data_IF_965208732957
#
_entry.id   IF_965208732957
#
_cell.length_a   1.000
_cell.length_b   1.000
_cell.length_c   1.000
_cell.angle_alpha   90.00
_cell.angle_beta   90.00
_cell.angle_gamma   90.00
#
_symmetry.space_group_name_H-M   'P 1'
#
loop_
_entity.id
_entity.type
_entity.pdbx_description
1 polymer ?
#
# COMPACT_ATOMS: atom_id res chain seq x y z
N UNK A 1 10.49 -7.02 -17.89
CA UNK A 1 11.38 -6.33 -16.47
C UNK A 1 11.68 -7.22 -15.30
N UNK A 2 12.51 -8.16 -14.94
CA UNK A 2 12.91 -8.57 -13.88
C UNK A 2 13.13 -7.75 -12.41
N UNK A 3 13.75 -7.24 -13.01
CA UNK A 3 14.16 -5.91 -11.59
C UNK A 3 13.29 -4.74 -11.19
N UNK A 4 13.21 -5.31 -9.81
CA UNK A 4 11.93 -4.41 -9.06
C UNK A 4 12.49 -2.97 -8.82
N UNK A 5 11.30 -2.00 -9.65
CA UNK A 5 11.73 -0.78 -9.44
C UNK A 5 11.78 -0.02 -8.48
N UNK A 6 13.07 1.13 -8.04
CA UNK A 6 13.07 2.00 -6.99
C UNK A 6 11.83 2.21 -6.99
N UNK A 7 11.19 2.98 -5.59
CA UNK A 7 10.24 3.57 -5.38
C UNK A 7 10.65 5.16 -4.66
N UNK A 8 12.16 5.11 -4.95
CA UNK A 8 12.74 6.40 -4.77
C UNK A 8 12.47 7.19 -3.59
N UNK A 9 12.36 6.03 -2.39
CA UNK A 9 11.59 6.79 -0.97
C UNK A 9 12.35 6.74 0.13
N UNK A 10 13.80 6.41 -0.02
CA UNK A 10 14.93 6.90 0.24
C UNK A 10 14.83 6.34 1.87
N UNK A 11 13.88 5.73 2.93
CA UNK A 11 13.84 5.08 3.76
C UNK A 11 14.98 4.27 4.32
N UNK A 12 15.01 2.76 3.43
CA UNK A 12 15.83 1.88 3.95
C UNK A 12 17.29 1.96 3.67
N UNK A 13 17.43 2.61 2.68
CA UNK A 13 18.78 2.92 1.73
C UNK A 13 19.81 4.21 2.40
N UNK A 14 19.27 5.28 2.18
CA UNK A 14 19.71 6.73 2.36
C UNK A 14 19.81 6.88 3.90
N UNK A 15 17.97 7.11 4.39
CA UNK A 15 18.03 6.80 5.90
C UNK A 15 18.42 5.71 6.71
N UNK A 16 18.68 4.75 6.54
CA UNK A 16 19.48 3.80 7.25
C UNK A 16 20.67 4.52 7.57
N UNK A 17 21.54 4.62 6.64
CA UNK A 17 22.55 4.82 6.55
C UNK A 17 22.97 6.12 7.05
N UNK A 18 22.20 7.20 6.90
CA UNK A 18 22.13 8.71 7.75
C UNK A 18 22.38 8.29 9.36
N UNK A 19 21.67 7.04 10.04
CA UNK A 19 21.12 6.27 10.97
C UNK A 19 22.56 5.54 11.47
N UNK A 20 23.42 5.43 10.68
CA UNK A 20 24.91 4.60 10.72
C UNK A 20 23.87 3.05 11.18
N UNK A 21 23.43 2.63 10.33
CA UNK A 21 22.61 1.34 10.64
C UNK A 21 22.45 0.45 8.96
N UNK A 22 22.68 -0.64 9.11
CA UNK A 22 22.78 -1.45 7.54
C UNK A 22 22.05 -1.15 6.58
N UNK A 23 21.92 -0.64 5.45
CA UNK A 23 20.76 -0.60 4.57
C UNK A 23 20.08 -1.15 4.11
N UNK A 24 18.95 -1.39 3.99
CA UNK A 24 18.13 -2.13 3.93
C UNK A 24 17.05 -1.30 2.63
N UNK A 25 15.63 -1.94 2.45
CA UNK A 25 14.93 -1.89 0.95
C UNK A 25 13.74 -2.22 1.22
N UNK A 26 12.53 -1.07 1.56
CA UNK A 26 11.30 -1.38 1.58
C UNK A 26 10.67 -2.04 0.42
N UNK A 27 11.05 -2.06 -1.03
CA UNK A 27 10.87 -3.03 -2.25
C UNK A 27 11.40 -4.42 -2.04
N UNK A 28 12.86 -4.20 -1.84
CA UNK A 28 12.93 -5.81 -1.86
C UNK A 28 13.80 -5.84 -0.59
N UNK A 29 13.13 -7.09 0.08
CA UNK A 29 13.17 -7.01 1.51
C UNK A 29 14.46 -8.10 1.83
N UNK A 30 15.27 -8.35 0.97
CA UNK A 30 16.67 -9.31 0.62
C UNK A 30 17.47 -8.51 0.76
N UNK A 31 17.76 -6.71 0.47
CA UNK A 31 18.56 -5.84 0.29
C UNK A 31 19.75 -5.96 1.57
N UNK A 32 20.88 -6.24 1.70
CA UNK A 32 21.43 -6.42 2.63
C UNK A 32 21.22 -7.38 3.42
N UNK A 33 20.53 -8.66 3.58
CA UNK A 33 20.13 -10.12 3.71
C UNK A 33 20.24 -11.29 3.03
N UNK A 34 20.43 -11.41 2.03
CA UNK A 34 20.39 -11.82 1.09
C UNK A 34 21.39 -12.94 1.36
N UNK A 35 22.41 -13.03 2.32
CA UNK A 35 22.28 -14.23 2.85
C UNK A 35 21.45 -15.11 3.91
N UNK A 36 20.77 -14.49 4.69
CA UNK A 36 20.01 -14.64 5.89
C UNK A 36 18.40 -15.12 4.93
N UNK A 37 18.12 -15.11 4.08
CA UNK A 37 16.62 -15.40 3.26
C UNK A 37 17.01 -16.11 1.96
N UNK A 38 17.03 -16.88 1.74
CA UNK A 38 17.07 -18.12 0.82
C UNK A 38 15.17 -18.27 0.54
N UNK A 39 14.71 -17.88 -1.28
CA UNK A 39 13.87 -18.15 -1.51
C UNK A 39 13.91 -19.92 -2.50
N UNK A 40 14.27 -20.77 -1.02
CA UNK A 40 14.21 -22.35 -1.35
C UNK A 40 12.55 -22.73 -1.58
N UNK A 41 12.94 -23.29 -2.79
CA UNK A 41 11.31 -24.09 -3.50
C UNK A 41 11.04 -25.17 -2.10
N UNK A 42 9.89 -24.71 -2.18
CA UNK A 42 8.87 -25.61 -1.07
C UNK A 42 9.47 -27.13 -0.85
N UNK A 43 9.14 -28.02 -0.28
CA UNK A 43 9.29 -29.25 -0.20
C UNK A 43 7.77 -30.13 0.30
N UNK A 44 6.70 -29.25 0.51
CA UNK A 44 5.38 -29.48 0.35
C UNK A 44 4.61 -28.58 -0.61
N UNK A 45 3.50 -28.96 -1.10
CA UNK A 45 2.74 -27.84 -2.11
C UNK A 45 1.83 -27.90 -0.58
N UNK A 46 1.23 -26.15 -0.78
CA UNK A 46 0.06 -26.30 -0.11
C UNK A 46 -1.14 -25.39 -0.70
N UNK A 47 -2.42 -25.31 -0.68
CA UNK A 47 -3.38 -24.42 -0.90
C UNK A 47 -3.39 -23.27 -0.32
N UNK A 48 -2.50 -21.92 -0.64
CA UNK A 48 -2.77 -20.66 0.03
C UNK A 48 -3.75 -20.19 -0.30
N UNK A 49 -4.45 -18.92 0.79
CA UNK A 49 -5.24 -18.09 0.16
C UNK A 49 -5.00 -17.31 1.03
N UNK A 50 -4.28 -16.02 0.41
CA UNK A 50 -3.93 -14.51 0.78
C UNK A 50 -5.62 -13.35 0.55
N UNK A 51 -5.96 -13.46 1.43
CA UNK A 51 -7.08 -11.87 1.87
C UNK A 51 -6.74 -10.27 1.63
N UNK A 52 -6.64 -9.63 0.85
CA UNK A 52 -6.50 -8.57 0.40
C UNK A 52 -5.01 -8.81 -0.88
N UNK A 53 -5.12 -7.75 -1.79
CA UNK A 53 -4.19 -7.78 -2.79
C UNK A 53 -3.54 -6.35 -2.79
N UNK A 54 -3.41 -5.41 -1.24
CA UNK A 54 -2.84 -4.74 -1.19
C UNK A 54 -1.16 -5.28 -1.56
N UNK A 55 -0.25 -4.15 -1.31
CA UNK A 55 1.07 -4.84 -0.98
C UNK A 55 1.40 -5.39 -0.33
N UNK A 56 1.04 -5.85 0.71
CA UNK A 56 1.51 -6.72 2.01
C UNK A 56 1.18 -8.14 1.48
N UNK A 57 -0.08 -8.03 1.13
CA UNK A 57 -0.87 -9.83 0.51
C UNK A 57 0.21 -10.06 -1.31
N UNK A 58 0.31 -8.83 -2.39
CA UNK A 58 0.96 -9.01 -3.29
C UNK A 58 2.63 -9.71 -3.34
N UNK A 59 3.23 -9.00 -2.40
CA UNK A 59 4.34 -10.01 -2.00
C UNK A 59 4.67 -10.74 -1.35
N UNK A 60 3.38 -11.11 -0.58
CA UNK A 60 3.18 -12.71 0.13
C UNK A 60 3.18 -13.49 -1.16
N UNK A 61 2.06 -13.26 -1.82
CA UNK A 61 1.60 -14.09 -3.08
C UNK A 61 2.81 -14.41 -3.85
N UNK A 62 3.56 -13.48 -4.43
CA UNK A 62 4.75 -13.40 -4.80
C UNK A 62 5.82 -14.79 -4.36
N UNK A 63 5.76 -14.51 -3.33
CA UNK A 63 6.86 -15.54 -2.39
C UNK A 63 6.78 -16.85 -2.37
N UNK A 64 5.10 -16.69 -2.10
CA UNK A 64 4.96 -18.62 -2.03
C UNK A 64 4.42 -19.27 -3.27
N UNK A 65 4.18 -18.38 -4.50
CA UNK A 65 3.96 -19.03 -5.54
C UNK A 65 5.24 -19.48 -6.12
N UNK A 66 6.11 -18.61 -5.72
CA UNK A 66 8.14 -18.78 -6.54
C UNK A 66 8.31 -20.17 -5.33
N UNK A 67 7.55 -19.86 -4.47
CA UNK A 67 8.52 -21.59 -3.88
C UNK A 67 7.65 -22.42 -4.12
N UNK A 68 6.64 -22.53 -4.97
CA UNK A 68 5.54 -23.92 -5.73
C UNK A 68 4.68 -24.08 -4.93
N UNK A 69 3.98 -22.89 -3.76
CA UNK A 69 3.01 -23.34 -3.48
C UNK A 69 1.71 -22.69 -4.40
N UNK A 70 0.30 -23.15 -4.43
CA UNK A 70 -0.96 -22.60 -4.70
C UNK A 70 -1.36 -21.79 -4.50
N UNK A 71 -1.07 -20.56 -4.88
CA UNK A 71 -1.85 -19.31 -4.22
C UNK A 71 -2.48 -18.52 -5.02
N UNK A 72 -3.98 -18.68 -4.44
CA UNK A 72 -5.19 -17.48 -4.40
C UNK A 72 -5.24 -16.20 -3.70
N UNK A 73 -5.30 -15.25 -4.14
CA UNK A 73 -5.55 -14.08 -3.27
C UNK A 73 -6.93 -13.27 -3.70
N UNK A 74 -7.51 -13.19 -2.83
CA UNK A 74 -9.38 -12.56 -2.93
C UNK A 74 -8.80 -10.94 -2.71
N UNK A 75 -9.63 -10.52 -3.63
CA UNK A 75 -9.48 -8.20 -3.55
C UNK A 75 -10.76 -8.08 -3.83
N UNK A 76 -11.10 -7.53 -2.62
CA UNK A 76 -13.06 -7.01 -2.56
C UNK A 76 -12.51 -5.87 -4.00
N UNK A 77 -11.88 -4.49 -3.67
CA UNK A 77 -11.82 -4.16 -5.06
C UNK A 77 -11.80 -4.78 -6.63
N UNK A 78 -11.80 -3.54 -7.43
CA UNK A 78 -11.72 -3.91 -8.86
C UNK A 78 -10.14 -3.59 -9.20
N UNK A 79 -9.11 -3.14 -8.33
CA UNK A 79 -8.17 -3.33 -8.97
C UNK A 79 -6.91 -3.71 -7.32
N UNK A 80 -6.02 -4.42 -7.82
CA UNK A 80 -4.80 -4.09 -6.68
C UNK A 80 -4.19 -3.11 -6.23
N UNK A 81 -3.38 -3.23 -5.01
CA UNK A 81 -2.18 -2.19 -5.08
C UNK A 81 -2.85 -1.47 -3.56
N UNK A 82 -4.16 -1.16 -2.94
CA UNK A 82 -4.70 -1.48 -1.40
C UNK A 82 -4.43 0.51 -1.52
N UNK A 83 -3.64 0.81 -0.13
CA UNK A 83 -3.56 1.56 -0.14
C UNK A 83 -2.49 2.63 -0.96
N UNK A 84 -1.28 2.02 -1.90
CA UNK A 84 -0.31 2.44 -2.48
C UNK A 84 -0.80 3.19 -3.60
N UNK A 85 -2.03 2.59 -4.12
CA UNK A 85 -2.67 3.88 -5.13
C UNK A 85 -3.68 4.86 -4.64
N UNK A 86 -3.70 4.63 -3.39
CA UNK A 86 -3.70 6.62 -2.77
C UNK A 86 -1.96 7.31 -2.88
N UNK A 87 -1.12 6.45 -2.44
CA UNK A 87 -0.10 7.22 -2.00
C UNK A 87 0.74 7.47 -3.25
N UNK A 88 0.71 6.95 -3.83
CA UNK A 88 1.44 7.29 -5.66
C UNK A 88 0.31 8.68 -6.25
N UNK A 89 -0.94 9.18 -5.53
CA UNK A 89 -1.70 10.09 -5.79
C UNK A 89 -0.87 11.55 -5.18
N UNK A 90 0.10 11.51 -4.23
CA UNK A 90 0.69 12.39 -4.11
C UNK A 90 1.21 13.40 -5.19
N UNK A 91 2.09 14.82 -5.01
CA UNK A 91 2.36 15.15 -6.03
C UNK A 91 4.08 14.09 -6.18
N UNK A 92 5.05 14.21 -7.09
CA UNK A 92 6.26 13.57 -7.26
C UNK A 92 6.50 12.09 -6.59
N UNK A 93 5.05 11.68 -6.39
CA UNK A 93 4.99 9.96 -5.84
C UNK A 93 4.69 8.85 -6.84
N UNK A 94 4.71 9.02 -8.06
CA UNK A 94 3.84 8.28 -9.16
C UNK A 94 4.83 6.94 -9.21
N UNK A 95 6.31 7.24 -9.09
CA UNK A 95 7.08 6.24 -9.26
C UNK A 95 6.51 4.88 -8.35
N UNK A 96 6.30 5.21 -7.58
CA UNK A 96 5.16 4.15 -6.45
C UNK A 96 4.94 3.01 -6.98
N UNK A 97 3.89 3.53 -8.18
CA UNK A 97 2.76 2.61 -9.20
C UNK A 97 3.62 1.54 -9.85
N UNK A 98 4.96 1.86 -10.21
CA UNK A 98 5.27 1.40 -11.03
C UNK A 98 5.47 -0.56 -9.94
N UNK A 99 5.52 -0.17 -8.78
CA UNK A 99 6.03 -1.60 -7.90
C UNK A 99 4.37 -2.32 -7.81
N UNK A 100 3.55 -1.94 -7.58
CA UNK A 100 2.45 -2.30 -7.69
C UNK A 100 2.38 -3.22 -9.05
N UNK A 101 2.32 -2.81 -10.31
CA UNK A 101 2.78 -3.41 -11.33
C UNK A 101 3.45 -4.37 -11.89
N UNK A 102 5.02 -4.20 -11.32
CA UNK A 102 6.11 -5.35 -11.13
C UNK A 102 5.54 -6.59 -9.76
N UNK A 103 4.76 -6.14 -8.97
CA UNK A 103 4.44 -7.22 -7.96
C UNK A 103 3.23 -8.49 -8.91
N UNK A 104 2.16 -7.35 -9.46
CA UNK A 104 1.39 -8.43 -10.17
C UNK A 104 2.04 -8.87 -11.76
N UNK A 105 3.02 -8.42 -12.10
CA UNK A 105 3.78 -9.21 -13.07
C UNK A 105 4.67 -10.19 -12.65
N UNK A 106 4.91 -10.21 -11.66
CA UNK A 106 5.62 -11.38 -10.70
C UNK A 106 4.57 -12.40 -9.93
N UNK A 107 3.43 -12.03 -9.52
CA UNK A 107 2.03 -12.74 -9.69
C UNK A 107 2.13 -13.54 -10.31
N UNK A 108 1.79 -13.21 -11.55
CA UNK A 108 0.80 -14.16 -13.03
C UNK A 108 2.53 -14.31 -13.29
N UNK A 109 4.04 -14.32 -13.07
CA UNK A 109 4.67 -15.01 -13.46
C UNK A 109 5.41 -16.47 -12.70
N UNK A 110 4.45 -16.50 -11.67
CA UNK A 110 4.74 -17.75 -11.07
C UNK A 110 2.91 -18.08 -10.31
N UNK A 111 2.38 -18.12 -11.16
CA UNK A 111 1.09 -18.59 -11.05
C UNK A 111 0.34 -18.35 -9.80
N UNK A 112 0.31 -17.16 -8.95
CA UNK A 112 -0.50 -17.10 -8.13
C UNK A 112 -1.78 -16.09 -8.75
N UNK A 113 -3.24 -16.63 -8.34
CA UNK A 113 -4.16 -16.25 -9.34
C UNK A 113 -4.95 -15.10 -8.43
N UNK A 114 -5.16 -13.83 -9.09
CA UNK A 114 -5.71 -12.91 -8.18
C UNK A 114 -7.30 -12.58 -8.67
N UNK A 115 -8.54 -12.78 -8.00
CA UNK A 115 -9.64 -12.55 -8.07
C UNK A 115 -10.51 -11.57 -7.17
N UNK A 116 -10.61 -10.69 -8.26
CA UNK A 116 -10.47 -9.46 -8.26
C UNK A 116 -12.59 -9.15 -7.68
N UNK A 117 -13.14 -8.06 -7.29
CA UNK A 117 -14.26 -8.17 -6.38
C UNK A 117 -15.09 -9.55 -5.71
N UNK A 118 -13.80 -10.06 -5.08
CA UNK A 118 -14.19 -10.74 -4.21
C UNK A 118 -14.11 -10.62 -2.73
N UNK A 119 -14.91 -10.37 -1.96
CA UNK A 119 -15.11 -9.69 -0.54
C UNK A 119 -14.69 -11.05 0.17
N UNK A 120 -14.07 -11.47 1.44
CA UNK A 120 -13.43 -12.77 1.94
C UNK A 120 -14.61 -12.80 2.88
N UNK A 121 -15.22 -13.38 3.42
CA UNK A 121 -15.84 -13.64 4.89
C UNK A 121 -16.00 -15.58 5.38
N UNK A 122 -16.12 -15.83 6.42
CA UNK A 122 -15.70 -16.83 6.92
C UNK A 122 -16.64 -18.54 5.79
N UNK A 123 -17.63 -18.09 5.05
CA UNK A 123 -17.94 -18.92 4.52
C UNK A 123 -16.98 -19.27 2.69
N UNK A 124 -16.84 -18.02 2.35
CA UNK A 124 -16.03 -18.03 1.09
C UNK A 124 -14.59 -18.81 1.79
N UNK A 125 -14.32 -17.99 2.63
CA UNK A 125 -12.97 -18.85 3.03
C UNK A 125 -12.79 -20.58 3.26
N UNK A 126 -13.66 -20.70 3.66
CA UNK A 126 -14.03 -22.19 3.74
C UNK A 126 -14.63 -23.06 2.57
N UNK A 127 -15.05 -22.58 1.82
CA UNK A 127 -15.66 -22.70 0.22
C UNK A 127 -14.07 -23.20 -0.58
N UNK A 128 -13.53 -21.81 0.04
CA UNK A 128 -12.34 -22.02 -0.93
C UNK A 128 -11.42 -23.53 -0.77
N UNK A 129 -11.42 -23.99 0.90
CA UNK A 129 -11.25 -24.87 1.21
C UNK A 129 -8.98 -25.11 1.38
N UNK A 130 -8.51 -23.45 1.93
CA UNK A 130 -7.24 -23.56 1.71
C UNK A 130 -6.32 -24.29 2.79
N UNK A 131 -5.32 -24.37 2.79
CA UNK A 131 -4.70 -25.01 3.94
C UNK A 131 -3.62 -24.18 4.75
N UNK A 132 -3.54 -23.01 4.02
CA UNK A 132 -3.28 -21.81 5.23
C UNK A 132 -4.29 -20.38 4.33
N UNK A 133 -4.47 -19.84 4.90
CA UNK A 133 -4.83 -18.18 5.10
C UNK A 133 -3.92 -17.58 5.81
N UNK A 134 -3.66 -16.31 4.50
CA UNK A 134 -2.86 -15.50 4.97
C UNK A 134 -4.14 -13.69 5.02
N UNK A 135 -3.68 -12.98 5.98
CA UNK A 135 -4.56 -11.84 6.04
C UNK A 135 -3.59 -10.69 5.62
N UNK A 136 -4.20 -10.49 5.03
CA UNK A 136 -3.53 -8.76 4.37
C UNK A 136 -4.81 -7.88 3.90
N UNK A 137 -5.35 -7.87 4.84
CA UNK A 137 -6.77 -7.07 4.43
C UNK A 137 -6.19 -5.30 4.65
N UNK A 138 -5.02 -4.77 5.34
CA UNK A 138 -5.18 -3.52 5.25
C UNK A 138 -5.26 -2.96 6.70
N UNK A 139 -5.13 -1.74 7.02
CA UNK A 139 -6.23 -0.88 7.68
C UNK A 139 -6.93 0.65 7.65
N UNK A 140 -8.09 0.74 8.55
CA UNK A 140 -8.48 1.90 8.12
C UNK A 140 -7.97 3.06 8.81
N UNK A 141 -8.49 4.55 8.33
CA UNK A 141 -8.07 5.81 8.62
C UNK A 141 -8.76 5.77 9.89
N UNK A 142 -8.24 6.49 11.37
CA UNK A 142 -8.37 6.71 12.11
C UNK A 142 -9.78 8.06 12.12
N UNK A 143 -10.76 7.96 13.10
CA UNK A 143 -11.63 9.05 12.75
C UNK A 143 -11.51 10.13 13.89
N UNK A 144 -10.94 10.67 14.19
CA UNK A 144 -10.29 11.90 15.09
C UNK A 144 -11.62 12.34 16.04
N UNK A 145 -11.21 11.47 17.26
CA UNK A 145 -12.90 12.19 18.44
C UNK A 145 -12.76 13.69 18.75
N UNK A 146 -12.96 14.62 17.93
CA UNK A 146 -12.87 15.99 17.56
C UNK A 146 -14.76 16.17 17.50
N UNK A 147 -14.75 17.52 18.43
CA UNK A 147 -16.50 18.12 17.93
C UNK A 147 -16.07 18.25 16.24
N UNK A 148 -17.10 17.99 15.71
CA UNK A 148 -17.43 18.47 13.98
C UNK A 148 -17.21 17.26 12.81
N UNK A 149 -16.26 16.08 13.85
CA UNK A 149 -15.80 15.32 13.23
C UNK A 149 -16.86 14.28 11.91
N UNK A 150 -18.21 14.90 12.00
CA UNK A 150 -19.40 14.26 10.98
C UNK A 150 -18.94 15.03 10.40
N UNK A 151 -18.70 16.33 9.72
CA UNK A 151 -17.98 17.42 9.08
C UNK A 151 -16.57 17.37 8.41
N UNK A 152 -16.22 16.46 8.23
CA UNK A 152 -14.83 16.12 8.16
C UNK A 152 -14.88 15.04 7.32
N UNK A 153 -13.93 15.39 6.18
CA UNK A 153 -13.33 14.61 4.92
C UNK A 153 -12.15 13.82 5.09
N UNK A 154 -12.30 12.52 4.94
CA UNK A 154 -10.64 11.86 5.21
C UNK A 154 -10.01 12.32 3.96
N UNK A 155 -8.45 11.89 4.30
CA UNK A 155 -7.91 12.41 3.17
C UNK A 155 -7.79 11.12 2.16
N UNK A 156 -7.87 10.00 2.21
CA UNK A 156 -7.99 8.99 1.36
C UNK A 156 -9.76 9.25 0.66
N UNK A 157 -10.47 9.90 0.97
CA UNK A 157 -11.56 10.42 0.15
C UNK A 157 -11.14 11.22 -1.21
N UNK A 158 -10.03 12.45 -0.77
CA UNK A 158 -9.93 13.78 -1.40
C UNK A 158 -8.95 12.49 -2.12
N UNK A 159 -8.22 12.03 -1.77
CA UNK A 159 -6.66 11.30 -3.09
C UNK A 159 -7.33 10.56 -3.79
N UNK A 160 -8.33 9.94 -3.41
CA UNK A 160 -8.91 8.75 -4.49
C UNK A 160 -9.94 9.72 -5.11
N UNK A 161 -9.95 10.53 -5.42
CA UNK A 161 -11.53 11.42 -6.16
C UNK A 161 -12.72 11.26 -5.94
N UNK A 162 -13.01 10.56 -4.27
CA UNK A 162 -14.20 10.54 -4.00
C UNK A 162 -15.19 11.63 -3.80
N UNK A 163 -14.17 12.39 -3.37
CA UNK A 163 -14.18 13.95 -3.21
C UNK A 163 -13.68 15.38 -4.29
N UNK A 164 -14.44 16.03 -4.96
CA UNK A 164 -14.12 16.61 -5.94
C UNK A 164 -13.44 17.76 -4.60
N UNK A 165 -11.90 18.10 -5.73
CA UNK A 165 -11.72 19.78 -4.87
C UNK A 165 -12.19 20.82 -5.63
N UNK A 166 -13.00 21.43 -5.15
CA UNK A 166 -13.78 22.75 -5.81
C UNK A 166 -12.66 24.08 -5.66
N UNK A 167 -11.74 24.29 -5.21
CA UNK A 167 -11.36 24.79 -4.44
C UNK A 167 -11.63 26.07 -3.05
N UNK A 168 -10.63 27.15 -3.01
CA UNK A 168 -11.00 27.87 -1.75
C UNK A 168 -10.12 27.49 -0.46
N UNK A 169 -10.30 27.44 0.98
CA UNK A 169 -9.85 27.03 2.11
C UNK A 169 -10.12 25.91 2.68
N UNK A 170 -9.05 25.22 2.67
CA UNK A 170 -8.44 24.05 2.85
C UNK A 170 -8.02 23.94 4.65
N UNK A 171 -8.81 23.40 5.27
CA UNK A 171 -8.13 23.35 6.60
C UNK A 171 -7.63 21.62 6.89
N UNK A 172 -6.50 21.25 7.28
CA UNK A 172 -5.97 19.77 7.09
C UNK A 172 -5.37 20.12 8.70
N UNK A 173 -5.88 18.44 9.72
CA UNK A 173 -5.96 18.10 10.97
C UNK A 173 -5.03 16.89 11.00
N UNK A 174 -3.27 17.68 11.21
CA UNK A 174 -2.34 16.61 11.13
C UNK A 174 -1.67 16.86 9.92
N UNK A 175 -0.51 17.27 10.48
CA UNK A 175 1.04 17.67 10.14
C UNK A 175 1.85 16.45 9.66
N UNK A 176 1.60 15.27 10.02
CA UNK A 176 2.61 14.15 9.48
C UNK A 176 2.51 14.32 8.18
N UNK A 177 3.06 13.35 7.38
CA UNK A 177 3.22 12.72 6.20
C UNK A 177 2.33 13.10 5.12
N UNK A 178 0.68 12.31 6.01
CA UNK A 178 -0.28 11.88 5.26
C UNK A 178 -1.11 14.09 4.95
N UNK A 179 -1.34 14.27 5.98
CA UNK A 179 -1.79 15.67 6.19
C UNK A 179 -0.98 16.59 5.02
N UNK A 180 0.27 16.53 4.96
CA UNK A 180 1.17 17.17 4.08
C UNK A 180 0.90 17.34 2.81
N UNK A 181 1.34 15.62 2.44
CA UNK A 181 1.30 15.21 1.00
C UNK A 181 -0.31 15.91 0.53
N UNK A 182 -1.32 15.47 1.31
CA UNK A 182 -2.67 15.81 1.45
C UNK A 182 -2.87 17.55 1.34
N UNK A 183 -1.81 18.08 1.85
CA UNK A 183 -2.07 19.38 1.55
C UNK A 183 -1.80 19.60 0.15
N UNK A 184 -0.45 19.31 -0.29
CA UNK A 184 0.23 19.42 -1.24
C UNK A 184 -0.84 19.14 -2.80
N UNK A 185 -1.55 18.05 -2.63
CA UNK A 185 -2.72 17.50 -3.75
C UNK A 185 -3.92 18.07 -3.78
N UNK A 186 -4.25 19.09 -2.72
CA UNK A 186 -5.63 20.32 -2.89
C UNK A 186 -4.48 21.33 -3.59
N UNK A 187 -3.53 21.66 -3.20
CA UNK A 187 -3.59 22.78 -3.76
C UNK A 187 -3.10 22.20 -5.03
N UNK A 188 -2.00 21.46 -5.78
CA UNK A 188 -1.95 21.08 -6.96
C UNK A 188 -3.13 21.06 -7.85
N UNK A 189 -4.35 20.08 -7.22
CA UNK A 189 -6.33 20.07 -8.04
C UNK A 189 -6.58 20.88 -8.07
N UNK A 190 -6.47 22.02 -7.01
CA UNK A 190 -7.97 22.86 -7.14
C UNK A 190 -8.22 23.93 -8.23
N UNK A 191 -8.85 24.07 -8.21
CA UNK A 191 -10.04 24.84 -9.39
C UNK A 191 -9.98 26.40 -8.93
N UNK A 192 -9.18 26.97 -9.28
CA UNK A 192 -8.60 28.22 -8.64
C UNK A 192 -7.85 28.94 -7.77
N UNK A 193 -7.86 30.10 -7.03
CA UNK A 193 -7.06 30.24 -5.62
C UNK A 193 -7.51 28.69 -4.32
N UNK A 194 -6.39 28.36 -4.18
CA UNK A 194 -6.49 27.72 -3.15
C UNK A 194 -5.78 27.77 -1.64
N UNK A 195 -6.28 27.78 -0.34
CA UNK A 195 -5.41 27.62 0.78
C UNK A 195 -5.44 26.50 1.51
N UNK A 196 -4.36 26.15 1.72
CA UNK A 196 -4.31 25.00 2.78
C UNK A 196 -3.59 25.68 4.24
N UNK A 197 -4.33 25.14 4.94
CA UNK A 197 -3.45 25.55 6.72
C UNK A 197 -3.46 24.09 7.25
N UNK A 198 -2.34 23.60 7.87
CA UNK A 198 -1.82 22.38 8.51
C UNK A 198 -2.19 23.14 9.92
N UNK A 199 -2.92 22.05 10.64
CA UNK A 199 -3.03 21.72 11.55
C UNK A 199 -2.81 20.93 12.44
N UNK A 200 -1.66 20.89 13.44
CA UNK A 200 -0.63 20.20 13.97
C UNK A 200 -1.30 20.45 15.76
N UNK A 201 -0.90 19.54 16.79
CA UNK A 201 -1.27 19.46 18.00
C UNK A 201 0.57 19.85 18.62
N UNK A 202 1.70 19.16 18.38
CA UNK A 202 2.52 19.29 18.52
C UNK A 202 3.24 20.77 18.27
N UNK A 203 4.31 20.82 18.63
CA UNK A 203 5.28 21.92 18.56
C UNK A 203 6.01 21.75 17.14
N UNK A 204 6.20 20.82 16.34
CA UNK A 204 6.55 20.56 15.29
C UNK A 204 6.30 19.18 14.62
N UNK A 205 6.33 19.52 13.28
CA UNK A 205 5.51 18.74 11.86
C UNK A 205 6.98 17.63 11.92
#
# INVERSE_FOLDING_TARGET
DEIAPCAGCGVGCVGEQTKRRPASCVINPLAGRELEFEEKPTAEEKNILVVGAGIGGLAAARILAKRGHHVVVFEKEKKAGGQLNLACRAPFKQEISKWIVYLLQECDRYGAEIRYETEANADVIKAENPDVVILATGAEPIVLPVEGKETMIQANDVLSGKVPILGGNAAIIGGGMVGIETAEYVLHHSRGAARAALIEMTDSI
#
